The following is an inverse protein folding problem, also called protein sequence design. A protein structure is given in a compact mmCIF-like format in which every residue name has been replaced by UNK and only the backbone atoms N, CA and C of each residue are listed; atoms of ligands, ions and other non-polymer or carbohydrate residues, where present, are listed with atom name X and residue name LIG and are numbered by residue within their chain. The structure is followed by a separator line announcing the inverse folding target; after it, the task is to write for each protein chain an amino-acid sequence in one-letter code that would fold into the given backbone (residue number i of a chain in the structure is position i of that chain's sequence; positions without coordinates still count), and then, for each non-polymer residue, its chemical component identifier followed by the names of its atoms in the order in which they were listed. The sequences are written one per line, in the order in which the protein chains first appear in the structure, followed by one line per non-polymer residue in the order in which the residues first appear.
data_IF_256487390382
#
_entry.id   IF_256487390382
#
_cell.length_a   1.000
_cell.length_b   1.000
_cell.length_c   1.000
_cell.angle_alpha   90.00
_cell.angle_beta   90.00
_cell.angle_gamma   90.00
#
_symmetry.space_group_name_H-M   'P 1'
#
loop_
_entity.id
_entity.type
_entity.pdbx_description
1 polymer ?
#
# COMPACT_ATOMS: atom_id res chain seq x y z
N UNK A 1 -17.75 12.26 37.59
CA UNK A 1 -16.86 11.31 37.12
C UNK A 1 -16.20 10.70 38.17
N UNK A 2 -16.26 9.46 39.06
CA UNK A 2 -15.73 8.63 40.12
C UNK A 2 -14.64 8.62 40.21
N UNK A 3 -13.50 8.56 40.90
CA UNK A 3 -12.46 8.11 41.48
C UNK A 3 -12.21 6.93 40.85
N UNK A 4 -12.87 5.99 41.35
CA UNK A 4 -12.83 4.35 40.57
C UNK A 4 -13.02 3.92 39.77
N UNK A 5 -13.55 5.14 38.66
CA UNK A 5 -13.83 5.21 37.12
C UNK A 5 -12.31 5.47 36.55
N UNK A 6 -12.26 6.58 36.78
CA UNK A 6 -10.52 6.75 36.43
C UNK A 6 -9.41 5.94 36.47
N UNK A 7 -9.77 5.46 37.70
CA UNK A 7 -8.09 4.28 38.54
C UNK A 7 -8.48 3.05 37.04
N UNK A 8 -9.76 2.77 36.92
CA UNK A 8 -10.16 1.53 36.24
C UNK A 8 -9.40 2.26 34.78
N UNK A 9 -10.09 3.32 34.47
CA UNK A 9 -9.55 3.46 33.11
C UNK A 9 -8.10 3.69 32.57
N UNK A 10 -7.29 4.36 33.69
CA UNK A 10 -6.20 4.37 33.66
C UNK A 10 -4.94 2.86 33.85
N UNK A 11 -5.54 1.80 34.68
CA UNK A 11 -5.42 0.72 34.52
C UNK A 11 -5.52 -0.51 32.69
N UNK A 12 -6.95 0.07 32.27
CA UNK A 12 -7.42 -0.51 31.29
C UNK A 12 -6.14 0.36 29.90
N UNK A 13 -5.89 1.09 30.14
CA UNK A 13 -5.15 2.04 29.30
C UNK A 13 -3.80 1.33 29.55
N UNK A 14 -3.12 1.38 30.33
CA UNK A 14 -1.74 0.99 30.69
C UNK A 14 -1.91 -0.80 30.53
N UNK A 15 -2.71 -1.39 30.67
CA UNK A 15 -2.44 -3.10 30.32
C UNK A 15 -2.77 -2.74 28.72
N UNK A 16 -3.59 -2.14 28.32
CA UNK A 16 -3.83 -1.83 26.53
C UNK A 16 -2.21 -1.86 25.98
N UNK A 17 -1.59 -0.74 26.44
CA UNK A 17 -0.66 -0.56 25.67
C UNK A 17 0.57 -1.41 26.49
N UNK A 18 0.72 -1.87 27.56
CA UNK A 18 1.84 -3.51 27.56
C UNK A 18 1.41 -4.34 26.17
N UNK A 19 -0.25 -4.38 26.49
CA UNK A 19 -0.16 -5.96 25.59
C UNK A 19 -0.20 -5.88 24.45
N UNK A 20 -0.14 -4.37 23.86
CA UNK A 20 -0.11 -3.55 22.27
C UNK A 20 2.12 -3.78 21.80
N UNK A 21 2.43 -3.14 23.12
CA UNK A 21 3.84 -3.41 22.88
C UNK A 21 4.53 -5.09 22.75
N UNK A 22 3.47 -6.03 23.39
CA UNK A 22 4.01 -7.52 23.48
C UNK A 22 3.77 -8.11 22.21
N UNK A 23 2.41 -7.61 21.72
CA UNK A 23 1.65 -8.15 20.33
C UNK A 23 3.08 -7.27 19.37
N UNK A 24 3.32 -6.50 19.14
CA UNK A 24 4.19 -5.70 18.08
C UNK A 24 5.50 -6.34 18.40
N UNK A 25 6.24 -6.60 19.44
CA UNK A 25 7.37 -7.22 19.74
C UNK A 25 7.32 -8.45 19.28
N UNK A 26 6.49 -9.38 19.75
CA UNK A 26 6.34 -10.61 18.72
C UNK A 26 6.19 -10.68 17.53
N UNK A 27 5.44 -9.79 16.97
CA UNK A 27 5.48 -9.60 15.21
C UNK A 27 6.68 -9.30 14.60
N UNK A 28 7.69 -8.35 15.45
CA UNK A 28 8.90 -8.39 14.54
C UNK A 28 9.63 -9.55 14.74
N UNK A 29 9.42 -9.74 15.76
CA UNK A 29 10.95 -11.12 16.17
C UNK A 29 10.10 -12.37 15.14
N UNK A 30 9.04 -12.38 14.97
CA UNK A 30 8.71 -13.47 14.08
C UNK A 30 8.92 -13.06 12.06
N UNK A 31 8.79 -11.67 12.07
CA UNK A 31 8.79 -11.44 10.69
C UNK A 31 10.75 -11.25 10.75
N UNK A 32 11.58 -10.91 11.52
CA UNK A 32 12.84 -11.13 11.59
C UNK A 32 12.65 -13.03 11.06
N UNK A 33 12.43 -13.49 11.99
CA UNK A 33 12.63 -15.10 11.54
C UNK A 33 12.33 -15.56 10.00
N UNK A 34 10.70 -14.94 9.39
CA UNK A 34 10.61 -14.92 8.12
C UNK A 34 11.24 -14.39 7.14
N UNK A 35 12.02 -12.88 7.06
CA UNK A 35 13.12 -13.08 6.54
C UNK A 35 14.56 -13.49 6.62
N UNK A 36 14.86 -13.98 7.75
CA UNK A 36 15.98 -14.92 7.72
C UNK A 36 15.76 -15.80 6.95
N UNK A 37 14.86 -16.86 6.65
CA UNK A 37 14.24 -17.52 5.97
C UNK A 37 14.25 -17.22 4.78
N UNK A 38 13.92 -16.22 4.22
CA UNK A 38 13.62 -15.78 3.02
C UNK A 38 15.38 -15.60 2.29
N UNK A 39 15.84 -15.47 3.33
CA UNK A 39 17.36 -14.87 2.75
C UNK A 39 17.99 -16.55 1.92
N UNK A 40 17.65 -17.60 2.39
CA UNK A 40 18.21 -18.69 1.97
C UNK A 40 17.03 -19.88 1.39
N UNK A 41 15.58 -19.16 1.46
CA UNK A 41 14.57 -19.93 0.99
C UNK A 41 14.58 -19.70 -0.84
N UNK A 42 14.34 -20.63 -1.59
CA UNK A 42 14.21 -20.90 -2.84
C UNK A 42 13.21 -19.87 -3.35
N UNK A 43 13.30 -18.44 -4.24
CA UNK A 43 12.00 -17.70 -5.05
C UNK A 43 10.77 -18.69 -5.49
N UNK A 44 9.62 -18.35 -5.16
CA UNK A 44 8.39 -19.25 -5.86
C UNK A 44 8.61 -18.96 -7.29
N UNK A 45 8.26 -19.96 -8.22
CA UNK A 45 8.04 -20.18 -9.50
C UNK A 45 7.07 -18.84 -10.30
N UNK A 46 7.67 -18.55 -11.65
CA UNK A 46 6.48 -17.63 -11.64
C UNK A 46 5.17 -18.38 -12.51
N UNK A 47 4.16 -17.52 -11.93
CA UNK A 47 2.55 -18.17 -12.26
C UNK A 47 2.41 -18.81 -10.94
N UNK A 48 3.14 -18.79 -9.79
CA UNK A 48 2.62 -19.86 -8.89
C UNK A 48 3.27 -19.10 -6.70
N UNK A 49 3.16 -17.45 -7.37
CA UNK A 49 3.23 -16.48 -6.53
C UNK A 49 2.28 -16.42 -5.53
N UNK A 50 0.97 -15.82 -6.13
CA UNK A 50 -0.24 -16.60 -5.61
C UNK A 50 -0.29 -17.81 -5.52
N UNK A 51 -1.06 -18.24 -4.38
CA UNK A 51 -1.18 -19.67 -3.97
C UNK A 51 -2.33 -20.78 -4.61
N UNK A 52 -2.14 -21.76 -4.89
CA UNK A 52 -2.85 -22.44 -5.37
C UNK A 52 -4.03 -22.50 -4.54
N UNK A 53 -5.83 -22.15 -5.58
CA UNK A 53 -6.60 -22.00 -4.58
C UNK A 53 -7.43 -20.82 -4.73
N UNK A 54 -6.51 -19.84 -5.01
CA UNK A 54 -6.67 -18.52 -4.65
C UNK A 54 -7.34 -17.52 -5.73
N UNK A 55 -8.25 -16.90 -5.83
CA UNK A 55 -7.88 -15.72 -6.95
C UNK A 55 -6.70 -15.48 -7.46
N UNK A 56 -6.73 -15.40 -8.65
CA UNK A 56 -4.71 -14.72 -9.50
C UNK A 56 -3.95 -16.02 -9.27
N UNK A 57 -4.32 -16.93 -8.76
CA UNK A 57 -3.63 -18.26 -9.53
C UNK A 57 -2.88 -18.18 -10.60
N UNK A 58 -1.61 -18.59 -10.96
CA UNK A 58 -1.57 -18.20 -12.16
C UNK A 58 -1.48 -16.71 -12.89
N UNK A 59 -1.63 -15.58 -12.63
CA UNK A 59 -1.69 -14.31 -12.96
C UNK A 59 -3.52 -14.51 -13.62
N UNK A 60 -4.69 -15.61 -13.24
CA UNK A 60 -5.56 -14.99 -13.38
C UNK A 60 -6.50 -14.55 -12.65
N UNK A 61 -7.17 -13.64 -12.80
CA UNK A 61 -7.82 -12.81 -11.72
C UNK A 61 -9.17 -13.12 -12.15
N UNK A 62 -10.07 -12.66 -11.00
CA UNK A 62 -11.30 -12.85 -11.23
C UNK A 62 -12.27 -11.59 -11.95
N UNK A 63 -13.40 -11.86 -12.96
CA UNK A 63 -13.68 -10.81 -13.50
C UNK A 63 -13.60 -8.89 -13.10
N UNK A 64 -13.00 -8.18 -13.56
CA UNK A 64 -13.03 -7.12 -13.04
C UNK A 64 -14.63 -6.37 -13.06
N UNK A 65 -15.42 -6.08 -12.34
CA UNK A 65 -15.92 -4.97 -12.11
C UNK A 65 -16.17 -3.25 -11.01
N UNK A 66 -16.23 -2.28 -12.15
CA UNK A 66 -15.95 -1.21 -11.41
C UNK A 66 -17.11 -1.10 -10.91
N UNK A 67 -16.52 -0.07 -9.61
CA UNK A 67 -17.18 0.23 -8.21
C UNK A 67 -18.51 0.85 -8.83
N UNK A 68 -19.88 0.59 -7.93
CA UNK A 68 -21.11 1.37 -8.24
C UNK A 68 -21.38 2.27 -7.46
N UNK A 69 -22.65 2.73 -7.58
CA UNK A 69 -22.85 3.64 -6.95
C UNK A 69 -23.35 3.22 -5.23
N UNK A 70 -22.89 3.88 -4.38
CA UNK A 70 -22.93 3.07 -2.91
C UNK A 70 -21.88 1.93 -2.68
N UNK A 71 -21.16 1.67 -3.35
CA UNK A 71 -20.07 0.89 -2.48
C UNK A 71 -18.81 1.29 -2.27
N UNK A 72 -18.78 0.76 -0.98
CA UNK A 72 -17.54 1.86 -0.03
C UNK A 72 -16.71 1.61 -0.84
N UNK A 73 -15.46 2.23 -0.58
CA UNK A 73 -14.60 2.74 -1.51
C UNK A 73 -13.01 3.33 -0.77
N UNK A 74 -11.59 3.27 -0.74
CA UNK A 74 -10.67 3.92 -0.03
C UNK A 74 -9.89 4.28 -0.78
N UNK A 75 -8.35 5.34 0.10
CA UNK A 75 -7.34 5.81 -0.63
C UNK A 75 -6.50 4.59 -0.93
N UNK A 76 -6.71 3.15 -0.27
CA UNK A 76 -5.94 2.13 -0.66
C UNK A 76 -5.75 1.86 -2.42
N UNK A 77 -5.54 1.87 -3.43
CA UNK A 77 -5.99 1.19 -4.54
C UNK A 77 -5.68 -0.76 -4.30
N UNK A 78 -4.80 -1.04 -3.03
CA UNK A 78 -4.64 -2.19 -3.19
C UNK A 78 -6.49 -3.12 -2.94
N UNK A 79 -6.92 -2.52 -1.96
CA UNK A 79 -8.05 -2.74 -1.67
C UNK A 79 -9.02 -2.44 -2.24
N UNK A 80 -9.14 -1.34 -2.89
CA UNK A 80 -10.15 -1.16 -4.40
C UNK A 80 -9.86 -2.33 -5.35
N UNK A 81 -8.89 -2.56 -5.69
CA UNK A 81 -8.89 -3.53 -6.53
C UNK A 81 -9.34 -4.52 -6.26
N UNK A 82 -9.28 -5.31 -5.07
CA UNK A 82 -9.60 -6.40 -4.71
C UNK A 82 -10.37 -6.54 -4.67
N UNK A 83 -11.38 -5.08 -4.16
CA UNK A 83 -12.85 -5.32 -4.05
C UNK A 83 -13.87 -5.33 -5.29
N UNK A 84 -13.16 -4.75 -6.54
CA UNK A 84 -13.57 -4.68 -8.06
C UNK A 84 -13.42 -5.76 -8.71
N UNK A 85 -12.40 -6.59 -8.18
CA UNK A 85 -12.31 -8.04 -8.46
C UNK A 85 -12.92 -8.97 -7.62
N UNK A 86 -13.92 -8.92 -6.72
CA UNK A 86 -14.57 -9.48 -5.44
C UNK A 86 -13.72 -10.72 -5.07
N UNK A 87 -12.70 -10.34 -5.17
CA UNK A 87 -11.57 -10.96 -4.12
C UNK A 87 -11.87 -11.00 -2.21
N UNK A 88 -12.56 -9.40 -2.43
CA UNK A 88 -13.19 -9.24 -1.08
C UNK A 88 -14.25 -8.81 -1.29
N UNK A 89 -15.27 -8.59 -0.49
CA UNK A 89 -16.53 -8.05 -0.74
C UNK A 89 -16.88 -7.00 -1.70
N UNK A 90 -17.21 -7.37 -2.64
CA UNK A 90 -17.22 -5.96 -3.70
C UNK A 90 -18.56 -4.60 -3.72
N UNK A 91 -19.18 -4.99 -2.54
CA UNK A 91 -19.29 -3.61 -2.14
C UNK A 91 -18.72 -2.65 -1.20
N UNK A 92 -17.61 -3.24 -0.93
CA UNK A 92 -16.54 -2.68 0.26
C UNK A 92 -16.81 -3.06 1.18
N UNK A 93 -18.46 -3.43 1.73
CA UNK A 93 -18.39 -3.34 3.88
C UNK A 93 -18.22 -4.88 4.10
N UNK A 94 -18.43 -4.57 5.75
CA UNK A 94 -18.60 -5.44 6.38
C UNK A 94 -17.75 -6.70 6.11
N UNK A 95 -16.36 -5.71 6.12
CA UNK A 95 -15.37 -6.79 5.94
C UNK A 95 -14.68 -7.09 6.95
N UNK A 96 -14.32 -8.09 7.67
CA UNK A 96 -13.49 -9.07 8.87
C UNK A 96 -12.63 -8.52 7.92
N UNK A 97 -11.04 -7.68 9.56
CA UNK A 97 -10.23 -7.78 9.76
C UNK A 97 -8.87 -8.86 9.22
N UNK A 98 -9.44 -9.92 9.82
CA UNK A 98 -8.69 -11.34 9.49
C UNK A 98 -8.91 -11.89 8.06
N UNK A 99 -9.95 -11.43 7.02
CA UNK A 99 -10.57 -11.84 6.50
C UNK A 99 -9.60 -11.16 5.15
N UNK A 100 -9.66 -9.94 5.02
CA UNK A 100 -8.77 -8.92 4.64
C UNK A 100 -7.41 -9.24 4.64
N UNK A 101 -6.82 -9.55 6.03
CA UNK A 101 -5.03 -9.25 6.08
C UNK A 101 -5.04 -11.20 5.38
N UNK A 102 -5.67 -12.11 4.92
CA UNK A 102 -5.42 -13.54 4.05
C UNK A 102 -5.47 -13.10 2.81
N UNK A 103 -6.46 -12.39 2.58
CA UNK A 103 -6.56 -11.85 1.30
C UNK A 103 -5.50 -10.86 0.15
N UNK A 104 -4.90 -10.38 1.60
CA UNK A 104 -3.75 -9.26 0.94
C UNK A 104 -2.72 -10.17 0.76
N UNK A 105 -2.31 -11.03 1.80
CA UNK A 105 -1.31 -12.08 1.73
C UNK A 105 -1.17 -12.81 0.50
N UNK A 106 -2.09 -13.12 -0.02
CA UNK A 106 -2.67 -14.37 -1.16
C UNK A 106 -2.43 -13.16 -2.08
N UNK A 107 -2.99 -12.08 -2.60
CA UNK A 107 -2.80 -11.17 -3.89
C UNK A 107 -1.86 -10.67 -4.05
N UNK A 108 -0.92 -9.82 -3.41
CA UNK A 108 0.49 -9.20 -3.16
C UNK A 108 1.25 -10.07 -2.75
N UNK A 109 1.80 -11.23 -2.06
CA UNK A 109 2.59 -11.61 -1.22
C UNK A 109 3.49 -10.30 -0.22
N UNK A 110 2.48 -9.91 0.47
CA UNK A 110 3.09 -9.20 1.54
C UNK A 110 3.37 -10.58 2.67
N UNK A 111 4.05 -10.25 3.56
CA UNK A 111 4.24 -11.74 4.41
C UNK A 111 3.47 -11.26 5.32
N UNK A 112 3.15 -12.85 5.97
CA UNK A 112 1.43 -12.84 7.48
C UNK A 112 1.71 -11.21 8.18
N UNK A 113 3.15 -11.16 8.68
CA UNK A 113 3.27 -10.37 9.58
C UNK A 113 3.21 -8.63 9.21
N UNK A 114 3.89 -8.58 7.97
CA UNK A 114 2.93 -7.11 7.72
C UNK A 114 1.66 -7.13 7.54
N UNK A 115 1.05 -7.97 6.91
CA UNK A 115 -0.56 -8.01 6.67
C UNK A 115 -1.15 -7.42 8.12
N UNK A 116 -1.14 -8.80 9.10
CA UNK A 116 -1.37 -8.69 10.65
C UNK A 116 -1.08 -7.24 11.13
N UNK A 117 0.04 -6.47 11.37
CA UNK A 117 0.54 -5.26 11.38
C UNK A 117 -0.15 -4.23 11.34
N UNK A 118 -0.36 -4.06 9.89
CA UNK A 118 -1.26 -3.22 9.09
C UNK A 118 -2.28 -3.21 10.09
N UNK A 119 -3.10 -4.08 9.19
CA UNK A 119 -4.45 -4.45 9.18
C UNK A 119 -4.84 -4.53 11.02
N UNK A 120 -4.28 -5.01 11.74
CA UNK A 120 -4.18 -4.48 13.51
C UNK A 120 -4.39 -2.80 14.12
N UNK A 121 -2.98 -2.79 13.19
CA UNK A 121 -3.14 -1.34 13.39
C UNK A 121 -4.21 -0.25 13.09
N UNK A 122 -5.30 -0.76 11.81
CA UNK A 122 -6.00 0.67 11.25
C UNK A 122 -7.13 0.02 12.26
N UNK A 123 -7.02 -1.34 12.71
CA UNK A 123 -8.17 -1.37 13.53
C UNK A 123 -8.43 -0.87 14.82
N UNK A 124 -7.22 -0.51 15.41
CA UNK A 124 -6.90 0.55 16.63
C UNK A 124 -7.24 2.29 16.76
N UNK A 125 -6.92 2.58 15.38
CA UNK A 125 -7.03 3.81 14.97
C UNK A 125 -9.12 3.98 15.16
N UNK A 126 -9.83 2.92 14.34
CA UNK A 126 -11.01 2.54 14.31
C UNK A 126 -12.06 2.52 15.42
N UNK A 127 -11.03 2.41 16.57
CA UNK A 127 -11.91 1.73 17.69
C UNK A 127 -12.57 0.46 17.75
N UNK A 128 -11.68 -0.43 16.81
CA UNK A 128 -12.20 -1.56 16.52
C UNK A 128 -11.69 -2.91 16.71
N UNK A 129 -12.47 -4.16 17.20
CA UNK A 129 -11.44 -5.44 17.23
C UNK A 129 -11.01 -6.07 15.86
N UNK A 130 -10.01 -6.34 16.01
CA UNK A 130 -8.94 -7.12 14.69
C UNK A 130 -9.45 -8.86 14.92
N UNK A 131 -9.94 -8.76 15.91
CA UNK A 131 -10.57 -10.26 16.17
C UNK A 131 -11.97 -10.44 15.77
N UNK A 132 -12.93 -9.44 16.09
CA UNK A 132 -14.56 -10.14 15.98
C UNK A 132 -14.94 -9.11 15.11
N UNK A 133 -14.52 -7.66 14.70
CA UNK A 133 -15.22 -6.57 14.49
C UNK A 133 -14.75 -6.84 12.71
N UNK A 134 -15.58 -5.59 12.07
CA UNK A 134 -15.44 -5.52 10.56
C UNK A 134 -15.66 -3.91 10.42
N UNK A 135 -15.12 -3.72 8.69
CA UNK A 135 -15.09 -2.31 8.48
C UNK A 135 -15.81 -2.23 7.51
N UNK A 136 -15.81 -1.44 6.50
CA UNK A 136 -15.88 -0.38 5.13
C UNK A 136 -14.92 0.16 4.90
N UNK A 137 -14.86 0.15 3.51
CA UNK A 137 -13.50 0.52 3.29
C UNK A 137 -13.24 2.05 3.25
N UNK A 138 -13.99 2.33 3.24
CA UNK A 138 -14.36 4.07 3.78
C UNK A 138 -14.09 4.41 4.53
N UNK A 139 -14.20 3.60 5.92
CA UNK A 139 -13.74 3.55 7.46
C UNK A 139 -12.47 3.75 7.04
N UNK A 140 -11.14 3.49 6.37
CA UNK A 140 -10.07 3.59 6.85
C UNK A 140 -9.28 4.77 5.95
N UNK A 141 -10.05 5.88 5.52
CA UNK A 141 -9.75 7.29 5.11
C UNK A 141 -9.83 8.05 6.36
N UNK A 142 -10.06 7.92 7.92
CA UNK A 142 -9.62 8.81 8.86
C UNK A 142 -8.76 9.64 8.16
N UNK A 143 -8.48 10.70 8.35
CA UNK A 143 -7.48 11.51 8.26
C UNK A 143 -6.84 12.03 9.50
N UNK A 144 -5.29 11.90 9.31
CA UNK A 144 -4.20 11.46 9.78
C UNK A 144 -4.15 9.92 10.62
N UNK A 145 -5.27 8.87 10.50
CA UNK A 145 -4.91 7.99 10.83
C UNK A 145 -3.70 6.84 9.91
N UNK A 146 -4.35 6.49 9.13
CA UNK A 146 -3.28 5.46 7.51
C UNK A 146 -3.29 6.85 6.20
N UNK A 147 -4.65 7.34 6.43
CA UNK A 147 -4.75 8.28 5.41
C UNK A 147 -3.74 9.62 5.34
N UNK A 148 -3.43 10.44 4.61
CA UNK A 148 -2.55 11.36 5.24
C UNK A 148 -2.16 12.05 4.23
N UNK A 149 -1.89 13.43 3.66
CA UNK A 149 -1.48 14.45 2.93
C UNK A 149 -0.70 14.18 2.05
N UNK A 150 -0.59 14.89 0.99
CA UNK A 150 0.93 14.77 0.01
C UNK A 150 0.62 13.33 -1.04
N UNK A 151 -0.40 12.65 -0.79
CA UNK A 151 -0.64 11.18 -1.43
C UNK A 151 0.12 11.70 -2.48
N UNK A 152 0.56 10.62 -3.57
CA UNK A 152 1.11 10.41 -5.18
C UNK A 152 -0.24 10.44 -5.92
N UNK A 153 -1.05 10.02 -5.61
CA UNK A 153 -2.33 9.90 -6.47
C UNK A 153 -3.49 10.33 -5.69
N UNK A 154 -3.55 10.71 -4.89
CA UNK A 154 -4.83 10.82 -4.05
C UNK A 154 -4.71 12.84 -3.62
N UNK A 155 -5.43 13.60 -3.92
CA UNK A 155 -5.73 14.79 -3.56
C UNK A 155 -5.51 14.90 -2.10
N UNK A 156 -4.97 15.55 -1.37
CA UNK A 156 -5.33 16.18 0.29
C UNK A 156 -7.04 16.15 0.29
N UNK A 157 -7.24 15.68 1.68
CA UNK A 157 -8.54 15.87 2.11
C UNK A 157 -8.83 17.20 2.21
N UNK A 158 -7.94 18.35 2.20
CA UNK A 158 -8.82 19.46 2.36
C UNK A 158 -9.23 20.22 0.66
N UNK A 159 -8.62 19.39 0.09
CA UNK A 159 -9.44 19.67 -1.32
C UNK A 159 -10.54 18.97 -2.01
N UNK A 160 -10.35 17.42 -1.30
CA UNK A 160 -11.55 16.58 -1.77
C UNK A 160 -12.27 16.25 -0.51
N UNK A 161 -13.38 15.92 -1.05
CA UNK A 161 -13.88 15.01 0.59
C UNK A 161 -14.20 13.47 0.52
N UNK A 162 -13.80 13.02 -0.85
CA UNK A 162 -13.74 11.71 -0.73
C UNK A 162 -12.85 11.37 -1.10
N UNK A 163 -12.06 10.05 -0.80
CA UNK A 163 -10.73 9.62 -1.47
C UNK A 163 -11.15 8.17 -1.79
N UNK A 164 -12.17 7.74 -2.46
CA UNK A 164 -12.70 6.76 -3.04
C UNK A 164 -11.96 6.33 -4.27
N UNK A 165 -12.15 7.30 -4.92
CA UNK A 165 -11.14 7.64 -6.42
C UNK A 165 -9.94 8.35 -6.78
N UNK A 166 -8.65 7.66 -6.99
CA UNK A 166 -7.85 8.11 -7.58
C UNK A 166 -7.92 9.94 -8.41
N UNK A 167 -6.60 10.70 -8.12
CA UNK A 167 -6.89 12.05 -9.28
C UNK A 167 -5.95 11.47 -10.22
N UNK A 168 -6.58 11.20 -11.34
CA UNK A 168 -5.97 11.34 -12.68
C UNK A 168 -5.15 11.89 -13.14
N UNK A 169 -4.99 13.15 -12.84
CA UNK A 169 -3.87 14.19 -13.08
C UNK A 169 -2.55 13.78 -12.34
N UNK A 170 -2.93 13.63 -11.04
CA UNK A 170 -1.54 13.10 -10.17
C UNK A 170 -1.21 12.00 -10.62
N UNK A 171 -1.78 10.60 -10.85
CA UNK A 171 -1.76 9.13 -11.62
C UNK A 171 -0.74 9.51 -13.04
N UNK A 172 -1.14 10.83 -13.57
CA UNK A 172 -0.82 10.89 -15.42
C UNK A 172 0.99 11.35 -14.65
N UNK A 173 0.71 12.74 -14.08
CA UNK A 173 2.26 12.93 -13.34
C UNK A 173 2.84 12.06 -12.70
N UNK A 174 2.62 11.26 -12.18
CA UNK A 174 3.67 10.13 -11.64
C UNK A 174 4.16 9.15 -12.70
N UNK A 175 3.41 8.81 -13.51
CA UNK A 175 3.04 8.04 -14.83
C UNK A 175 4.36 8.27 -15.52
N UNK A 176 4.32 9.63 -15.58
CA UNK A 176 5.31 10.86 -16.58
C UNK A 176 6.65 10.73 -16.08
N UNK A 177 6.62 10.88 -15.02
CA UNK A 177 7.92 10.72 -13.92
C UNK A 177 8.94 9.87 -14.26
N UNK A 178 8.75 8.48 -14.99
CA UNK A 178 9.25 7.76 -14.63
C UNK A 178 10.71 7.59 -16.16
N UNK A 179 11.48 7.07 -15.61
CA UNK A 179 12.77 7.27 -15.96
C UNK A 179 13.86 6.24 -16.62
N UNK A 180 13.27 5.06 -15.79
CA UNK A 180 13.99 3.86 -15.69
C UNK A 180 13.81 2.75 -17.02
N UNK A 181 14.78 2.08 -17.23
CA UNK A 181 14.87 1.62 -18.80
C UNK A 181 13.55 0.26 -18.46
N UNK A 182 12.95 -0.23 -19.52
CA UNK A 182 12.03 -1.45 -19.84
C UNK A 182 12.03 -2.38 -19.30
N UNK A 183 11.53 -3.14 -18.56
CA UNK A 183 11.64 -4.40 -17.67
C UNK A 183 11.42 -5.72 -19.19
N UNK A 184 12.89 -5.69 -19.86
CA UNK A 184 13.31 -6.96 -20.92
C UNK A 184 12.78 -8.58 -19.51
N UNK A 185 12.25 -9.21 -20.38
CA UNK A 185 12.03 -10.87 -19.56
C UNK A 185 10.73 -10.49 -18.47
N UNK A 186 9.86 -9.02 -18.12
CA UNK A 186 9.00 -9.64 -17.68
C UNK A 186 8.34 -10.79 -17.97
N UNK A 187 7.93 -12.21 -17.91
CA UNK A 187 7.12 -13.10 -18.04
C UNK A 187 5.85 -12.62 -17.24
N UNK A 188 4.52 -12.34 -17.85
CA UNK A 188 3.44 -12.41 -17.43
C UNK A 188 3.43 -13.92 -16.87
N UNK A 189 3.02 -14.15 -15.67
CA UNK A 189 2.38 -15.92 -15.56
C UNK A 189 1.62 -16.43 -16.49
N UNK A 190 0.97 -15.85 -17.70
CA UNK A 190 0.03 -16.22 -18.23
C UNK A 190 0.87 -16.10 -19.83
N UNK A 191 1.88 -16.46 -19.48
CA UNK A 191 2.72 -16.19 -21.02
C UNK A 191 2.22 -15.38 -22.05
N UNK A 192 1.56 -14.03 -21.52
CA UNK A 192 0.99 -13.25 -22.83
C UNK A 192 2.33 -12.11 -22.46
N UNK A 193 2.97 -12.28 -23.71
CA UNK A 193 3.67 -11.55 -24.28
C UNK A 193 2.36 -10.37 -24.92
N UNK A 194 2.75 -9.22 -24.52
CA UNK A 194 1.02 -8.26 -25.34
C UNK A 194 2.26 -8.46 -26.27
N UNK A 195 1.93 -8.96 -27.21
CA UNK A 195 2.31 -8.85 -28.80
C UNK A 195 1.68 -7.31 -29.38
N UNK A 196 0.53 -6.96 -28.34
CA UNK A 196 -0.06 -5.22 -28.70
C UNK A 196 1.57 -4.37 -28.36
N UNK A 197 1.86 -3.75 -29.40
CA UNK A 197 3.05 -2.61 -29.05
C UNK A 197 2.53 -1.75 -27.64
N UNK A 198 3.33 -2.02 -26.82
CA UNK A 198 3.29 -0.36 -25.84
C UNK A 198 3.19 0.43 -25.99
N UNK A 199 2.32 1.42 -25.83
CA UNK A 199 2.48 3.04 -26.15
C UNK A 199 3.80 3.45 -25.41
N UNK A 200 4.95 3.66 -26.08
CA UNK A 200 5.68 4.17 -25.60
C UNK A 200 6.08 5.15 -24.95
N UNK A 201 5.26 5.93 -24.08
CA UNK A 201 5.47 6.28 -22.81
C UNK A 201 5.21 5.22 -21.81
N UNK A 202 4.74 4.37 -21.97
CA UNK A 202 4.72 3.30 -20.93
C UNK A 202 5.29 2.07 -20.89
N UNK A 203 6.59 2.02 -21.82
CA UNK A 203 8.18 0.79 -22.34
C UNK A 203 9.46 1.71 -21.37
N UNK A 204 8.91 1.57 -19.63
CA UNK A 204 9.27 2.15 -19.30
C UNK A 204 9.11 1.51 -17.40
N UNK A 205 10.49 1.74 -16.33
CA UNK A 205 9.54 1.83 -15.03
C UNK A 205 9.91 2.97 -14.31
N UNK A 206 9.45 3.11 -12.80
CA UNK A 206 9.61 3.54 -12.08
C UNK A 206 11.04 3.15 -11.26
N UNK A 207 11.85 4.77 -10.90
CA UNK A 207 12.71 4.14 -9.72
C UNK A 207 12.68 4.89 -8.41
N UNK A 208 13.30 4.64 -7.53
CA UNK A 208 13.06 5.20 -6.30
C UNK A 208 13.42 6.77 -6.25
N UNK A 209 14.57 6.87 -7.21
CA UNK A 209 14.75 8.45 -7.67
C UNK A 209 13.55 9.14 -8.30
N UNK A 210 13.05 8.43 -9.13
CA UNK A 210 11.59 9.22 -9.54
C UNK A 210 10.25 9.49 -8.67
N UNK A 211 10.32 8.37 -7.40
CA UNK A 211 9.15 8.09 -6.57
C UNK A 211 9.80 9.48 -5.73
N UNK A 212 11.10 9.66 -5.04
CA UNK A 212 11.46 10.33 -4.40
C UNK A 212 11.49 12.11 -4.81
N UNK A 213 11.95 12.13 -5.76
CA UNK A 213 11.67 13.45 -6.62
C UNK A 213 9.53 13.63 -6.33
N UNK A 214 9.28 13.04 -6.61
CA UNK A 214 8.20 13.25 -6.92
C UNK A 214 7.09 13.65 -5.78
N UNK A 215 7.56 12.26 -4.58
CA UNK A 215 7.30 12.16 -2.99
C UNK A 215 7.33 14.20 -2.68
N UNK A 216 8.77 14.37 -2.81
CA UNK A 216 9.16 15.98 -2.30
C UNK A 216 8.77 16.96 -2.70
N UNK A 217 8.32 16.96 -4.39
CA UNK A 217 7.55 17.86 -4.83
C UNK A 217 6.03 18.03 -4.56
N UNK A 218 5.41 16.52 -4.00
CA UNK A 218 3.85 16.29 -3.78
C UNK A 218 3.87 16.94 -2.27
N UNK A 219 4.88 17.15 -1.51
CA UNK A 219 5.23 17.36 0.08
C UNK A 219 4.48 19.07 0.17
N UNK A 220 6.11 19.33 -0.63
CA UNK A 220 6.12 21.16 -1.31
C UNK A 220 4.67 21.57 -1.58
N UNK A 221 3.72 20.87 -2.61
CA UNK A 221 2.64 21.69 -3.41
C UNK A 221 1.81 21.73 -2.37
N UNK A 222 1.51 20.21 -1.29
CA UNK A 222 0.15 20.19 -0.58
C UNK A 222 0.88 21.49 0.46
N UNK A 223 1.95 21.43 0.95
CA UNK A 223 2.60 22.58 2.29
C UNK A 223 2.14 23.90 2.18
N UNK A 224 1.86 24.08 0.41
CA UNK A 224 1.76 25.39 0.12
C UNK A 224 0.24 25.80 -0.27
N UNK A 225 -0.58 24.87 -0.78
CA UNK A 225 -1.95 24.72 -0.82
C UNK A 225 -2.78 24.36 -0.23
N UNK A 226 -2.00 23.38 0.70
CA UNK A 226 -3.23 22.87 1.89
C UNK A 226 -2.88 23.80 3.42
N UNK A 227 -3.91 24.49 3.87
CA UNK A 227 -3.77 25.32 4.33
C UNK A 227 -4.06 24.51 6.42
N UNK A 228 -4.20 23.48 5.92
CA UNK A 228 -4.32 22.00 7.20
C UNK A 228 -3.31 20.96 7.10
N UNK A 229 -2.45 21.86 6.10
CA UNK A 229 -1.24 20.62 5.87
C UNK A 229 -0.78 19.89 6.70
N UNK A 230 -0.84 18.66 6.90
CA UNK A 230 -0.71 17.83 8.39
C UNK A 230 0.30 16.54 7.46
N UNK A 231 2.03 16.38 8.24
CA UNK A 231 2.22 15.50 7.89
C UNK A 231 3.85 14.83 9.18
N UNK A 232 3.04 14.12 9.85
CA UNK A 232 3.96 13.92 10.89
C UNK A 232 4.80 12.83 10.59
N UNK A 233 5.71 12.46 11.51
CA UNK A 233 7.30 11.70 10.95
C UNK A 233 6.54 10.18 10.65
N UNK A 234 5.46 9.70 11.14
CA UNK A 234 4.67 8.36 11.19
C UNK A 234 4.14 8.40 9.81
N UNK A 235 2.88 9.76 8.98
CA UNK A 235 2.88 9.80 7.74
C UNK A 235 3.79 9.69 6.93
N UNK A 236 4.93 10.65 7.20
CA UNK A 236 5.79 10.56 5.89
C UNK A 236 6.58 9.05 5.52
N UNK A 237 6.33 8.54 6.75
CA UNK A 237 7.24 6.68 6.72
C UNK A 237 5.83 6.08 5.35
N UNK A 238 4.48 6.07 6.42
CA UNK A 238 3.73 5.20 5.33
C UNK A 238 3.73 6.15 4.21
N UNK A 239 3.45 7.25 4.13
CA UNK A 239 3.71 7.75 2.02
C UNK A 239 4.89 7.08 1.40
N UNK A 240 5.96 7.15 2.32
CA UNK A 240 6.73 6.09 1.65
C UNK A 240 6.99 4.78 1.21
N UNK A 241 6.13 4.34 2.31
CA UNK A 241 5.91 2.85 2.21
C UNK A 241 5.43 2.54 1.20
N UNK A 242 4.04 3.62 1.07
CA UNK A 242 3.10 3.26 -0.38
C UNK A 242 3.59 3.63 -1.23
N UNK A 243 4.47 4.58 -1.37
CA UNK A 243 5.08 4.71 -2.51
C UNK A 243 6.27 2.89 -3.04
N UNK A 244 7.20 2.86 -2.28
CA UNK A 244 7.86 1.68 -2.22
C UNK A 244 7.23 0.35 -2.80
N UNK A 245 6.03 0.25 -2.66
CA UNK A 245 4.89 -0.84 -3.04
C UNK A 245 5.36 -0.92 -4.49
N UNK A 246 5.33 0.36 -5.20
CA UNK A 246 5.39 0.37 -6.88
C UNK A 246 6.50 0.01 -7.34
N UNK A 247 7.64 0.22 -6.50
CA UNK A 247 8.80 -0.79 -7.12
C UNK A 247 8.41 -2.07 -6.50
N UNK A 248 8.16 -2.83 -5.14
CA UNK A 248 8.62 -4.02 -4.79
C UNK A 248 7.69 -5.10 -5.27
N UNK A 249 6.09 -4.44 -5.17
CA UNK A 249 4.90 -5.84 -5.54
C UNK A 249 5.49 -5.44 -6.77
N UNK A 250 5.06 -4.69 -7.66
CA UNK A 250 4.85 -4.09 -8.96
C UNK A 250 6.15 -3.63 -9.50
N UNK A 251 7.12 -4.06 -9.32
CA UNK A 251 8.96 -4.00 -10.06
C UNK A 251 8.99 -3.01 -11.13
N UNK A 252 8.25 -1.92 -10.45
CA UNK A 252 8.14 -0.30 -11.28
C UNK A 252 7.60 -0.70 -12.47
N UNK A 253 7.01 -1.63 -12.89
CA UNK A 253 6.69 -1.75 -14.47
C UNK A 253 5.52 -0.91 -15.30
N UNK A 254 5.78 -0.70 -15.28
CA UNK A 254 4.59 0.96 -15.67
C UNK A 254 3.68 0.55 -16.19
N UNK A 255 3.14 -0.19 -17.28
CA UNK A 255 1.64 -0.74 -17.53
C UNK A 255 1.01 -1.57 -16.77
N UNK A 256 2.07 -1.88 -15.90
CA UNK A 256 0.89 -3.03 -14.64
C UNK A 256 0.45 -1.88 -14.03
N UNK A 257 1.89 -0.35 -13.61
CA UNK A 257 1.10 0.23 -12.40
C UNK A 257 0.02 1.76 -13.02
N UNK A 258 0.34 1.78 -14.40
CA UNK A 258 -1.05 2.14 -14.84
C UNK A 258 -2.18 2.04 -14.81
N UNK A 259 -2.72 0.84 -14.94
CA UNK A 259 -3.73 0.34 -15.01
C UNK A 259 -4.11 -0.23 -13.50
N UNK A 260 -3.65 -0.21 -12.72
CA UNK A 260 -3.71 -0.66 -11.27
C UNK A 260 -4.08 0.79 -10.83
N UNK A 261 -3.14 2.08 -11.30
CA UNK A 261 -3.80 2.99 -10.77
C UNK A 261 -4.67 4.15 -10.90
N UNK A 262 -4.67 3.99 -12.47
CA UNK A 262 -6.09 4.46 -13.43
C UNK A 262 -7.33 3.75 -12.90
N UNK A 263 -7.42 2.27 -12.73
CA UNK A 263 -8.34 1.40 -12.98
C UNK A 263 -8.70 0.97 -11.86
N UNK A 264 -7.60 0.64 -10.57
CA UNK A 264 -7.66 0.18 -9.42
C UNK A 264 -8.21 -1.05 -9.93
N UNK A 265 -7.50 -1.97 -10.79
CA UNK A 265 -7.27 -3.31 -11.83
C UNK A 265 -6.20 -4.37 -11.38
N UNK A 266 -6.24 -5.21 -11.28
CA UNK A 266 -5.04 -6.45 -11.44
C UNK A 266 -5.20 -6.57 -13.28
N UNK A 267 -4.50 -6.51 -13.92
CA UNK A 267 -4.30 -6.95 -15.10
C UNK A 267 -3.93 -7.97 -15.19
N UNK A 268 -4.66 -8.86 -16.47
CA UNK A 268 -4.54 -10.53 -17.13
C UNK A 268 -2.79 -10.56 -16.66
N UNK A 269 -2.44 -11.76 -16.13
CA UNK A 269 -0.94 -12.59 -15.92
C UNK A 269 -0.10 -11.37 -14.83
N UNK A 270 -0.74 -10.79 -14.43
CA UNK A 270 -0.15 -9.70 -13.18
C UNK A 270 0.22 -11.05 -12.25
N UNK A 271 1.12 -10.83 -11.44
CA UNK A 271 1.54 -11.38 -9.74
C UNK A 271 2.32 -10.41 -9.30
N UNK A 272 2.87 -10.73 -8.23
CA UNK A 272 3.56 -9.47 -7.44
C UNK A 272 5.28 -10.61 -7.63
N UNK A 273 6.13 -9.00 -8.03
CA UNK A 273 7.23 -9.29 -7.87
C UNK A 273 8.16 -9.99 -7.11
N UNK A 274 7.43 -9.54 -5.58
CA UNK A 274 8.16 -10.81 -4.38
C UNK A 274 7.60 -12.02 -4.79
N UNK A 275 8.55 -12.62 -5.09
CA UNK A 275 8.93 -14.23 -5.01
C UNK A 275 8.92 -14.77 -3.83
N UNK A 276 9.36 -14.56 -2.54
CA UNK A 276 9.91 -14.75 -1.87
C UNK A 276 8.94 -15.72 -1.14
N UNK A 277 9.19 -16.79 -0.32
CA UNK A 277 8.02 -17.80 -0.16
C UNK A 277 7.37 -17.05 1.26
N UNK A 278 8.25 -16.43 2.03
CA UNK A 278 7.36 -15.82 3.39
C UNK A 278 6.95 -14.48 2.78
N UNK A 279 6.69 -13.98 1.33
CA UNK A 279 6.38 -12.56 1.03
C UNK A 279 7.19 -11.69 1.63
N UNK A 280 6.93 -10.45 1.41
CA UNK A 280 7.58 -8.97 1.66
C UNK A 280 7.47 -9.03 3.13
N UNK A 281 8.53 -9.08 3.66
CA UNK A 281 8.58 -9.12 5.29
C UNK A 281 8.66 -7.72 6.06
N UNK A 282 8.45 -7.20 6.50
CA UNK A 282 8.39 -5.85 7.16
C UNK A 282 10.19 -5.34 6.91
N UNK A 283 10.87 -6.23 7.58
CA UNK A 283 12.31 -5.97 7.78
C UNK A 283 12.90 -5.80 6.23
N UNK A 284 12.45 -6.46 5.09
CA UNK A 284 12.63 -6.71 3.62
C UNK A 284 12.37 -5.13 2.88
N UNK A 285 10.85 -5.11 3.62
CA UNK A 285 10.22 -3.44 2.99
C UNK A 285 10.95 -2.32 3.02
N UNK A 286 11.14 -1.95 4.49
CA UNK A 286 12.15 -1.11 5.20
C UNK A 286 13.60 -1.16 4.45
N UNK A 287 13.97 -1.84 3.70
CA UNK A 287 15.04 -1.52 2.87
C UNK A 287 15.01 -0.67 1.37
N UNK A 288 13.62 -0.54 1.02
CA UNK A 288 13.42 0.43 0.38
C UNK A 288 12.80 1.33 0.48
N UNK A 289 11.97 1.63 1.73
CA UNK A 289 10.90 2.38 2.37
C UNK A 289 12.08 3.21 2.79
N UNK A 290 13.28 3.09 3.59
CA UNK A 290 13.95 3.97 4.22
C UNK A 290 14.73 4.59 3.29
N UNK A 291 15.73 4.05 2.41
CA UNK A 291 16.20 5.29 1.27
C UNK A 291 15.53 6.06 0.27
N UNK A 292 14.10 5.58 0.47
CA UNK A 292 13.11 6.45 -0.47
C UNK A 292 12.95 7.70 0.56
N UNK A 293 12.38 7.73 1.67
CA UNK A 293 12.22 8.39 2.47
C UNK A 293 13.73 9.24 3.05
N UNK A 294 14.52 9.05 3.46
CA UNK A 294 15.94 9.78 3.33
C UNK A 294 15.88 10.71 1.81
N UNK A 295 15.83 9.85 0.81
CA UNK A 295 16.01 11.01 -0.24
C UNK A 295 14.79 11.90 -0.71
N UNK A 296 13.87 11.80 0.08
CA UNK A 296 12.69 12.30 -0.13
C UNK A 296 12.59 13.37 0.99
N UNK A 297 12.93 14.87 0.34
CA UNK A 297 13.70 16.13 1.01
C UNK A 297 14.78 16.71 1.13
N UNK A 298 15.88 15.35 0.56
CA UNK A 298 17.31 15.61 0.87
C UNK A 298 17.49 16.77 -0.08
N UNK A 299 17.23 16.65 -1.70
CA UNK A 299 16.87 17.48 -2.26
C UNK A 299 16.58 19.37 -2.31
N UNK A 300 15.36 18.82 -2.22
CA UNK A 300 14.28 20.24 -1.94
C UNK A 300 14.76 20.95 -0.50
N UNK A 301 14.93 20.11 0.56
CA UNK A 301 15.71 20.74 1.44
C UNK A 301 16.80 21.83 1.34
N UNK A 302 17.91 21.39 0.49
CA UNK A 302 19.07 22.25 0.09
C UNK A 302 18.67 23.33 -0.70
N UNK A 303 17.67 23.11 -1.99
CA UNK A 303 17.56 23.98 -2.91
C UNK A 303 16.81 25.23 -2.28
N UNK A 304 15.33 24.69 -0.67
CA UNK A 304 14.76 25.64 -0.17
C UNK A 304 15.35 26.38 0.81
N UNK A 305 16.32 25.55 0.98
CA UNK A 305 17.30 26.67 2.27
C UNK A 305 18.35 27.85 1.61
N UNK A 306 18.54 27.24 0.55
CA UNK A 306 19.19 28.18 -0.15
C UNK A 306 18.46 29.55 -1.35
N UNK A 307 17.19 29.30 -0.69
CA UNK A 307 16.32 30.49 -1.40
C UNK A 307 15.96 31.21 -0.49
N UNK A 308 16.33 30.98 1.11
CA UNK A 308 16.08 31.97 2.20
C UNK A 308 17.02 31.91 2.86
#
# INVERSE_FOLDING_TARGET
MSASTVVKRLAFGLVSTLLDTLIVGGLLTWDLGLFLYNLIAPSRRVGTVVPKGHPGFGGSWPEYVPPKAGDSRCSCPALNAMANHGIIPHDGRNISFRHVTSQIHATYNFSPTFCIFTSRYIAQILGRSFLNDKFDLEDIDVHNGIEHDASLTREDMHITTSQASPSLPLVETLIASATGPPLRGYHSANGAATGAKLDDNLDRTLTLGDLARLSTKRRAEAAKTNSQFSMSTIHKIFGSSNSSTLLTIFGGHLPTINTFLKEERLPPGFESFIRKPMGLTMMQFNATVLPLELSTGGEVEREWRALF
#
